data_IF_834515550605
#
_entry.id   IF_834515550605
#
_cell.length_a   1.000
_cell.length_b   1.000
_cell.length_c   1.000
_cell.angle_alpha   90.00
_cell.angle_beta   90.00
_cell.angle_gamma   90.00
#
_symmetry.space_group_name_H-M   'P 1'
#
loop_
_entity.id
_entity.type
_entity.pdbx_description
1 polymer ?
#
# COMPACT_ATOMS: atom_id res chain seq x y z
N UNK A 1 3.02 -15.09 6.35
CA UNK A 1 3.98 -14.53 6.20
C UNK A 1 4.52 -14.28 7.24
N UNK A 2 6.54 -14.73 7.46
CA UNK A 2 7.01 -14.16 8.95
C UNK A 2 7.50 -12.43 8.98
N UNK A 3 7.92 -12.23 9.78
CA UNK A 3 8.55 -10.85 10.01
C UNK A 3 9.43 -10.67 8.99
N UNK A 4 10.68 -11.63 9.09
CA UNK A 4 11.33 -11.43 7.92
C UNK A 4 11.06 -11.36 6.35
N UNK A 5 10.39 -11.93 5.76
CA UNK A 5 9.44 -11.95 4.88
C UNK A 5 8.87 -10.54 4.63
N UNK A 6 8.04 -9.91 5.56
CA UNK A 6 7.67 -8.57 5.72
C UNK A 6 8.75 -7.78 5.29
N UNK A 7 9.45 -7.50 6.59
CA UNK A 7 10.85 -6.68 6.43
C UNK A 7 11.62 -6.82 5.04
N UNK A 8 12.07 -7.68 4.36
CA UNK A 8 12.64 -7.96 3.42
C UNK A 8 11.95 -7.21 1.82
N UNK A 9 10.26 -7.74 2.11
CA UNK A 9 9.45 -6.74 0.89
C UNK A 9 9.38 -5.14 1.30
N UNK A 10 9.56 -4.93 2.62
CA UNK A 10 9.51 -3.44 2.84
C UNK A 10 10.66 -2.79 2.16
N UNK A 11 12.06 -3.60 2.96
CA UNK A 11 13.08 -2.77 2.74
C UNK A 11 13.47 -2.70 1.17
N UNK A 12 13.25 -3.71 0.35
CA UNK A 12 13.00 -3.46 -1.24
C UNK A 12 12.67 -2.24 -1.71
N UNK A 13 10.96 -2.39 -1.20
CA UNK A 13 10.01 -1.25 -1.96
C UNK A 13 10.72 0.14 -0.83
N UNK A 14 11.60 0.09 0.28
CA UNK A 14 12.09 1.18 0.51
C UNK A 14 13.06 1.94 -0.36
N UNK A 15 13.90 1.09 -0.61
CA UNK A 15 15.22 0.91 -2.07
C UNK A 15 14.87 1.50 -3.46
N UNK A 16 13.83 0.74 -4.07
CA UNK A 16 13.38 1.02 -5.10
C UNK A 16 12.48 2.50 -5.02
N UNK A 17 12.01 2.83 -3.69
CA UNK A 17 10.72 3.58 -4.60
C UNK A 17 11.21 4.70 -3.38
N UNK A 18 11.32 4.76 -2.79
CA UNK A 18 11.53 6.06 -1.88
C UNK A 18 13.72 6.60 -2.06
N UNK A 19 14.19 5.26 -2.81
CA UNK A 19 15.73 5.92 -2.55
C UNK A 19 16.42 5.83 -1.68
N UNK A 20 15.63 5.24 -0.19
CA UNK A 20 16.42 4.39 0.79
C UNK A 20 17.75 3.60 0.97
N UNK A 21 18.71 3.90 1.61
CA UNK A 21 19.91 3.13 1.47
C UNK A 21 19.23 2.35 2.62
N UNK A 22 19.41 0.96 2.85
CA UNK A 22 19.17 -0.15 3.89
C UNK A 22 19.47 0.34 5.47
N UNK A 23 20.36 1.07 5.76
CA UNK A 23 20.42 1.80 7.10
C UNK A 23 19.05 2.13 7.37
N UNK A 24 18.57 3.71 6.34
CA UNK A 24 17.94 4.26 6.52
C UNK A 24 16.68 3.60 7.26
N UNK A 25 16.34 2.39 6.53
CA UNK A 25 15.03 1.56 6.33
C UNK A 25 15.01 0.95 7.86
N UNK A 26 16.50 0.14 8.85
CA UNK A 26 16.52 -0.45 9.55
C UNK A 26 16.40 0.58 10.70
N UNK A 27 16.75 2.03 10.87
CA UNK A 27 16.85 2.91 12.05
C UNK A 27 15.44 3.42 11.93
N UNK A 28 14.56 3.15 10.85
CA UNK A 28 13.08 3.53 10.73
C UNK A 28 12.38 3.25 11.94
N UNK A 29 11.41 3.90 12.41
CA UNK A 29 10.33 2.83 13.90
C UNK A 29 9.08 2.43 12.61
N UNK A 30 8.24 1.60 12.78
CA UNK A 30 7.18 1.11 12.48
C UNK A 30 6.00 2.28 12.04
N UNK A 31 6.36 3.04 13.22
CA UNK A 31 5.16 3.88 12.83
C UNK A 31 5.53 5.71 11.95
N UNK A 32 6.60 5.44 11.78
CA UNK A 32 7.25 6.44 10.65
C UNK A 32 7.28 6.00 9.48
N UNK A 33 7.78 4.15 9.05
CA UNK A 33 7.40 3.96 7.86
C UNK A 33 6.00 4.01 7.63
N UNK A 34 4.98 3.43 8.62
CA UNK A 34 3.32 3.77 7.64
C UNK A 34 3.17 4.78 7.43
N UNK A 35 3.66 6.17 8.27
CA UNK A 35 3.25 7.54 8.02
C UNK A 35 3.91 7.86 6.25
N UNK A 36 5.26 7.39 6.18
CA UNK A 36 5.93 7.86 5.19
C UNK A 36 4.80 7.38 3.64
N UNK A 37 4.74 5.82 3.68
CA UNK A 37 4.04 4.92 2.76
C UNK A 37 2.15 5.32 2.68
N UNK A 38 1.84 5.62 3.84
CA UNK A 38 0.99 6.30 3.95
C UNK A 38 0.23 7.69 2.64
N UNK A 39 1.82 8.56 3.09
CA UNK A 39 1.59 9.79 2.21
C UNK A 39 1.87 8.76 0.88
N UNK A 40 2.50 8.42 0.66
CA UNK A 40 2.72 7.56 -0.90
C UNK A 40 1.21 7.12 -1.40
N UNK A 41 1.09 6.32 -0.57
CA UNK A 41 -0.56 5.71 -0.93
C UNK A 41 -1.88 6.82 -1.53
N UNK A 42 -1.93 8.03 -0.45
CA UNK A 42 -2.68 8.56 -0.20
C UNK A 42 -3.75 8.14 0.49
N UNK A 43 -5.33 9.00 0.72
CA UNK A 43 -6.38 8.08 1.07
C UNK A 43 -6.84 7.02 -0.01
N UNK A 44 -6.85 5.83 0.82
CA UNK A 44 -7.33 4.63 0.28
C UNK A 44 -8.98 4.94 0.13
N UNK A 45 -9.37 5.01 -1.18
CA UNK A 45 -10.43 5.15 -1.09
C UNK A 45 -11.65 3.67 -1.50
N UNK A 46 -12.57 3.62 -0.54
CA UNK A 46 -12.74 2.78 -0.13
C UNK A 46 -13.61 1.90 -1.00
N UNK A 47 -12.89 0.32 -1.64
CA UNK A 47 -13.54 -0.17 -3.05
C UNK A 47 -14.70 0.14 -2.99
N UNK A 48 -15.79 0.14 -4.32
CA UNK A 48 -17.01 -0.21 -4.07
C UNK A 48 -17.34 -1.56 -3.91
N UNK A 49 -18.36 -1.49 -2.80
CA UNK A 49 -18.88 -3.46 -2.43
C UNK A 49 -19.74 -3.87 -3.33
N UNK A 50 -19.65 -5.38 -3.21
CA UNK A 50 -20.07 -6.40 -4.39
C UNK A 50 -21.39 -5.58 -4.86
N UNK A 51 -22.44 -5.61 -3.86
CA UNK A 51 -23.52 -4.92 -4.24
C UNK A 51 -24.12 -3.30 -5.22
N UNK A 52 -23.24 -2.48 -4.73
CA UNK A 52 -22.49 -1.12 -5.51
C UNK A 52 -22.00 -1.25 -7.10
N UNK A 53 -21.13 -2.79 -6.91
CA UNK A 53 -20.63 -3.42 -8.23
C UNK A 53 -21.75 -4.03 -8.88
N UNK A 54 -22.68 -4.22 -8.51
CA UNK A 54 -23.76 -5.17 -9.20
C UNK A 54 -24.83 -4.20 -9.67
N UNK A 55 -25.26 -3.32 -9.02
CA UNK A 55 -25.95 -1.78 -8.99
C UNK A 55 -25.19 -1.40 -10.39
N UNK A 56 -23.80 -0.87 -10.23
CA UNK A 56 -23.33 0.10 -11.75
C UNK A 56 -23.49 -1.22 -12.73
N UNK A 57 -23.10 -2.58 -12.48
CA UNK A 57 -23.28 -3.86 -13.46
C UNK A 57 -24.99 -3.69 -14.38
N UNK A 58 -25.87 -2.97 -13.31
CA UNK A 58 -26.98 -3.33 -13.99
C UNK A 58 -27.69 -1.90 -14.50
N UNK A 59 -27.21 -0.58 -13.96
CA UNK A 59 -27.56 0.87 -14.52
C UNK A 59 -26.50 0.94 -15.77
N UNK A 60 -25.37 0.33 -16.57
CA UNK A 60 -24.73 0.41 -17.56
C UNK A 60 -24.37 -0.51 -17.87
N UNK A 61 -25.49 -1.19 -18.37
CA UNK A 61 -24.97 -2.62 -19.49
C UNK A 61 -23.97 -2.74 -20.61
N UNK A 62 -23.78 -1.82 -21.11
CA UNK A 62 -22.95 -1.24 -22.21
C UNK A 62 -21.03 -1.41 -21.70
N UNK A 63 -20.52 -2.97 -21.88
CA UNK A 63 -19.32 -3.09 -22.23
C UNK A 63 -19.06 -3.17 -23.40
#
# INVERSE_FOLDING_TARGET
MTFSESAARLAGFAGAVLGWAPEVFWRATPAELAGVVGALVGEAETPPDASTIARLRGAFPDG
#
